data_IF_307764893453
#
_entry.id   IF_307764893453
#
_cell.length_a   1.000
_cell.length_b   1.000
_cell.length_c   1.000
_cell.angle_alpha   90.00
_cell.angle_beta   90.00
_cell.angle_gamma   90.00
#
_symmetry.space_group_name_H-M   'P 1'
#
loop_
_entity.id
_entity.type
_entity.pdbx_description
1 polymer ?
#
# COMPACT_ATOMS: atom_id res chain seq x y z
N UNK A 1 -81.85 8.04 -20.62
CA UNK A 1 -81.55 6.66 -20.95
C UNK A 1 -80.60 6.79 -22.67
N UNK A 2 -79.37 6.94 -22.30
CA UNK A 2 -78.21 5.81 -22.12
C UNK A 2 -76.66 6.36 -21.34
N UNK A 3 -76.32 5.66 -20.79
CA UNK A 3 -74.95 5.77 -20.25
C UNK A 3 -73.86 5.28 -21.31
N UNK A 4 -72.68 5.50 -21.46
CA UNK A 4 -72.17 5.07 -22.86
C UNK A 4 -70.63 4.49 -21.48
N UNK A 5 -70.19 3.39 -21.38
CA UNK A 5 -69.04 3.08 -20.33
C UNK A 5 -68.49 2.84 -21.04
N UNK A 6 -66.91 3.42 -19.64
CA UNK A 6 -65.62 3.29 -20.35
C UNK A 6 -65.27 1.71 -20.17
N UNK A 7 -64.18 1.35 -20.71
CA UNK A 7 -63.74 0.05 -21.33
C UNK A 7 -62.26 0.12 -20.02
N UNK A 8 -62.36 -0.62 -18.69
CA UNK A 8 -61.15 -0.74 -18.15
C UNK A 8 -60.22 -2.07 -18.80
N UNK A 9 -59.00 -2.01 -19.35
CA UNK A 9 -58.04 -3.09 -19.51
C UNK A 9 -57.84 -3.86 -18.08
N UNK A 10 -57.90 -4.99 -17.89
CA UNK A 10 -57.04 -5.69 -17.05
C UNK A 10 -55.53 -6.01 -17.15
N UNK A 11 -54.90 -5.53 -16.30
CA UNK A 11 -53.28 -5.76 -15.99
C UNK A 11 -53.41 -7.36 -15.22
N UNK A 12 -53.01 -8.39 -15.98
CA UNK A 12 -52.72 -9.43 -14.99
C UNK A 12 -50.87 -9.68 -14.34
N UNK A 13 -51.08 -9.61 -13.95
CA UNK A 13 -49.43 -9.88 -13.00
C UNK A 13 -49.31 -11.57 -12.99
N UNK A 14 -48.33 -11.61 -13.30
CA UNK A 14 -47.86 -13.19 -13.78
C UNK A 14 -48.51 -13.61 -12.26
N UNK A 15 -48.59 -15.25 -12.44
CA UNK A 15 -48.44 -15.98 -10.98
C UNK A 15 -47.55 -16.09 -10.48
N UNK A 16 -47.62 -16.33 -9.08
CA UNK A 16 -45.74 -16.79 -8.07
C UNK A 16 -45.20 -17.56 -9.01
N UNK A 17 -46.07 -18.87 -9.51
CA UNK A 17 -45.30 -19.93 -10.29
C UNK A 17 -44.81 -19.89 -11.39
N UNK A 18 -44.93 -18.59 -12.13
CA UNK A 18 -44.36 -18.30 -13.27
C UNK A 18 -43.30 -17.50 -13.04
N UNK A 19 -43.04 -16.36 -12.04
CA UNK A 19 -41.76 -15.57 -11.39
C UNK A 19 -40.71 -16.73 -10.98
N UNK A 20 -41.38 -17.95 -10.19
CA UNK A 20 -40.27 -18.85 -9.76
C UNK A 20 -39.51 -20.17 -10.88
N UNK A 21 -40.55 -20.14 -11.52
CA UNK A 21 -39.82 -21.34 -12.69
C UNK A 21 -39.34 -19.99 -13.46
N UNK A 22 -39.19 -18.33 -13.70
CA UNK A 22 -38.40 -17.93 -14.61
C UNK A 22 -37.13 -17.79 -13.75
N UNK A 23 -37.03 -17.43 -12.91
CA UNK A 23 -35.80 -17.19 -11.57
C UNK A 23 -34.83 -18.80 -12.02
N UNK A 24 -35.73 -19.88 -11.86
CA UNK A 24 -34.90 -20.98 -11.85
C UNK A 24 -34.17 -21.01 -13.42
N UNK A 25 -34.63 -20.83 -14.55
CA UNK A 25 -34.16 -20.99 -15.59
C UNK A 25 -33.76 -19.51 -15.92
N UNK A 26 -33.29 -18.30 -15.44
CA UNK A 26 -32.29 -17.52 -15.21
C UNK A 26 -31.29 -18.00 -14.13
N UNK A 27 -31.12 -18.62 -13.20
CA UNK A 27 -30.51 -19.42 -12.49
C UNK A 27 -29.58 -20.32 -13.13
N UNK A 28 -29.86 -21.22 -13.30
CA UNK A 28 -29.58 -22.30 -14.00
C UNK A 28 -28.83 -21.94 -15.66
N UNK A 29 -29.51 -21.03 -16.55
CA UNK A 29 -28.62 -20.70 -17.14
C UNK A 29 -27.34 -19.60 -16.96
N UNK A 30 -27.48 -18.86 -15.53
CA UNK A 30 -26.16 -18.41 -15.06
C UNK A 30 -25.03 -19.28 -15.09
N UNK A 31 -25.33 -20.78 -14.15
CA UNK A 31 -24.59 -21.89 -13.47
C UNK A 31 -24.06 -22.36 -14.95
N UNK A 32 -24.67 -22.24 -16.02
CA UNK A 32 -23.67 -23.20 -17.49
C UNK A 32 -23.08 -22.17 -17.68
N UNK A 33 -23.32 -20.92 -18.19
CA UNK A 33 -22.87 -19.81 -18.33
C UNK A 33 -21.03 -19.32 -17.57
N UNK A 34 -21.28 -19.44 -16.31
CA UNK A 34 -20.04 -19.70 -15.70
C UNK A 34 -19.65 -20.81 -16.13
N UNK A 35 -19.83 -22.25 -16.01
CA UNK A 35 -19.58 -23.19 -16.14
C UNK A 35 -18.61 -23.07 -17.79
N UNK A 36 -19.61 -22.65 -18.95
CA UNK A 36 -18.81 -22.76 -19.89
C UNK A 36 -17.40 -21.56 -20.14
N UNK A 37 -17.56 -20.49 -19.30
CA UNK A 37 -16.64 -19.48 -18.69
C UNK A 37 -15.44 -20.01 -18.26
N UNK A 38 -15.65 -20.84 -17.02
CA UNK A 38 -14.77 -22.37 -16.57
C UNK A 38 -14.14 -22.84 -17.26
N UNK A 39 -14.81 -23.54 -18.28
CA UNK A 39 -14.13 -24.48 -19.09
C UNK A 39 -12.92 -24.08 -20.17
N UNK A 40 -13.65 -22.51 -20.84
CA UNK A 40 -13.22 -21.89 -21.76
C UNK A 40 -12.26 -21.38 -21.26
N UNK A 41 -12.12 -21.08 -19.90
CA UNK A 41 -10.61 -20.51 -19.22
C UNK A 41 -9.65 -21.45 -18.85
N UNK A 42 -10.41 -22.90 -18.68
CA UNK A 42 -9.54 -24.39 -18.16
C UNK A 42 -8.71 -24.33 -19.61
N UNK A 43 -9.76 -24.33 -20.44
CA UNK A 43 -9.14 -24.64 -21.93
C UNK A 43 -8.23 -23.63 -22.54
N UNK A 44 -8.05 -21.98 -22.53
CA UNK A 44 -7.27 -21.27 -22.44
C UNK A 44 -5.89 -21.16 -21.91
N UNK A 45 -6.35 -21.71 -20.21
CA UNK A 45 -5.12 -22.09 -19.67
C UNK A 45 -3.92 -23.24 -20.13
N UNK A 46 -4.89 -24.25 -20.31
CA UNK A 46 -4.24 -25.52 -20.77
C UNK A 46 -3.58 -25.29 -22.18
N UNK A 47 -4.35 -24.29 -22.95
CA UNK A 47 -3.40 -24.03 -24.32
C UNK A 47 -2.33 -22.82 -24.62
N UNK A 48 -1.88 -22.10 -23.13
CA UNK A 48 -1.22 -21.45 -22.90
C UNK A 48 -0.20 -22.43 -21.90
N UNK A 49 -0.64 -24.00 -21.87
CA UNK A 49 0.56 -24.68 -21.27
C UNK A 49 0.97 -25.56 -22.40
N UNK A 50 0.98 -25.16 -23.69
CA UNK A 50 2.23 -25.49 -24.48
C UNK A 50 3.03 -26.48 -23.79
N UNK A 51 3.38 -27.88 -24.60
CA UNK A 51 4.33 -28.59 -23.82
C UNK A 51 6.04 -28.21 -23.89
N UNK A 52 6.20 -26.99 -23.81
CA UNK A 52 7.58 -27.08 -23.41
C UNK A 52 8.10 -27.93 -22.78
N UNK A 53 9.32 -28.72 -23.26
CA UNK A 53 10.39 -29.42 -22.66
C UNK A 53 10.87 -28.42 -21.46
N UNK A 54 9.99 -27.83 -20.35
CA UNK A 54 10.80 -27.45 -19.35
C UNK A 54 10.97 -28.61 -18.49
N UNK A 55 12.47 -28.18 -18.28
CA UNK A 55 13.29 -28.43 -17.17
C UNK A 55 12.22 -28.14 -15.91
N UNK A 56 12.17 -28.94 -14.84
CA UNK A 56 11.56 -28.31 -13.52
C UNK A 56 12.34 -27.32 -13.24
N UNK A 57 11.38 -25.87 -13.09
CA UNK A 57 12.36 -25.01 -12.74
C UNK A 57 12.83 -24.94 -11.05
N UNK A 58 14.42 -24.59 -11.79
CA UNK A 58 15.21 -25.45 -10.19
C UNK A 58 14.21 -24.56 -9.14
N UNK A 59 13.75 -25.43 -8.23
CA UNK A 59 13.31 -24.45 -7.11
C UNK A 59 14.58 -23.80 -5.71
N UNK A 60 14.82 -23.37 -6.39
CA UNK A 60 16.61 -22.61 -5.38
C UNK A 60 15.93 -20.92 -5.52
N UNK A 61 16.14 -20.92 -4.16
CA UNK A 61 15.87 -19.55 -4.05
C UNK A 61 17.48 -18.75 -3.41
N UNK A 62 17.79 -17.86 -3.35
CA UNK A 62 19.22 -16.68 -3.75
C UNK A 62 18.11 -15.55 -2.91
N UNK A 63 18.56 -15.51 -0.96
CA UNK A 63 18.36 -14.32 -0.71
C UNK A 63 19.45 -13.70 -0.90
N UNK A 64 19.59 -12.33 -0.69
CA UNK A 64 20.75 -11.70 -0.87
C UNK A 64 20.57 -10.50 0.10
N UNK A 65 21.72 -10.21 0.81
CA UNK A 65 21.76 -8.99 1.92
C UNK A 65 22.78 -8.57 2.03
N UNK A 66 23.53 -7.36 1.84
CA UNK A 66 24.91 -6.79 2.41
C UNK A 66 24.98 -6.88 3.46
N UNK A 67 24.31 -6.91 4.50
CA UNK A 67 24.69 -7.43 5.92
C UNK A 67 24.74 -8.43 5.91
N UNK A 68 25.94 -9.07 6.76
CA UNK A 68 26.05 -10.58 7.44
C UNK A 68 24.91 -11.06 8.08
N UNK A 69 24.56 -9.61 8.64
CA UNK A 69 22.94 -10.12 9.72
C UNK A 69 21.75 -10.48 8.51
N UNK A 70 21.35 -11.42 8.93
CA UNK A 70 19.58 -11.62 7.52
C UNK A 70 18.85 -11.84 8.83
N UNK A 71 18.70 -12.13 10.10
CA UNK A 71 17.87 -11.88 10.89
C UNK A 71 16.45 -11.82 10.81
N UNK A 72 16.45 -10.24 9.89
CA UNK A 72 15.02 -9.77 9.33
C UNK A 72 14.38 -10.24 8.46
N UNK A 73 15.11 -10.83 7.77
CA UNK A 73 14.59 -11.73 6.45
C UNK A 73 14.41 -13.53 6.80
N UNK A 74 14.38 -13.82 7.81
CA UNK A 74 13.86 -14.86 8.39
C UNK A 74 12.42 -15.52 7.88
N UNK A 75 11.34 -14.54 8.25
CA UNK A 75 10.18 -15.15 7.52
C UNK A 75 10.03 -14.73 5.88
N UNK A 76 11.03 -14.39 5.34
CA UNK A 76 10.96 -14.28 4.16
C UNK A 76 11.38 -15.74 3.53
N UNK A 77 12.51 -16.00 4.25
CA UNK A 77 13.08 -17.82 3.73
C UNK A 77 12.22 -18.89 4.15
N UNK A 78 11.52 -18.64 5.38
CA UNK A 78 10.78 -19.64 6.16
C UNK A 78 9.30 -20.02 4.66
N UNK A 79 9.22 -18.62 4.56
CA UNK A 79 7.71 -18.54 3.41
C UNK A 79 8.22 -19.48 1.95
N UNK A 80 9.34 -19.27 1.79
CA UNK A 80 9.86 -20.05 0.62
C UNK A 80 10.26 -21.23 0.95
N UNK A 81 10.59 -21.86 1.69
CA UNK A 81 10.56 -23.46 2.49
C UNK A 81 9.53 -23.94 2.44
N UNK A 82 8.35 -23.16 2.81
CA UNK A 82 6.79 -23.87 2.90
C UNK A 82 6.20 -24.09 1.67
N UNK A 83 6.79 -23.72 0.71
CA UNK A 83 6.47 -23.40 -0.76
C UNK A 83 7.61 -24.08 -1.39
N UNK A 84 8.76 -25.58 -0.89
CA UNK A 84 9.59 -26.30 -1.20
C UNK A 84 10.87 -25.69 -2.12
N UNK A 85 10.80 -24.00 -1.63
CA UNK A 85 12.22 -23.64 -2.09
C UNK A 85 13.44 -24.33 -1.51
N UNK A 86 14.67 -24.30 -1.77
CA UNK A 86 15.74 -24.69 -0.95
C UNK A 86 16.50 -23.46 -1.04
N UNK A 87 16.97 -22.75 0.03
CA UNK A 87 18.23 -21.93 0.07
C UNK A 87 19.21 -21.96 -0.81
N UNK A 88 19.53 -21.21 -2.27
CA UNK A 88 20.77 -21.33 -2.28
C UNK A 88 21.74 -20.24 -2.69
N UNK A 89 22.61 -20.05 -3.73
CA UNK A 89 23.43 -18.61 -3.81
C UNK A 89 23.49 -17.86 -5.19
N UNK A 90 24.36 -17.14 -5.70
CA UNK A 90 24.27 -16.79 -6.91
C UNK A 90 25.56 -17.52 -8.03
N UNK A 91 26.07 -18.52 -7.51
CA UNK A 91 26.46 -19.76 -8.27
C UNK A 91 25.61 -21.04 -8.46
N UNK A 92 24.14 -21.30 -7.78
CA UNK A 92 23.25 -22.04 -8.03
C UNK A 92 22.13 -21.52 -9.11
N UNK A 93 21.45 -23.15 -9.85
CA UNK A 93 20.64 -22.30 -10.80
C UNK A 93 19.28 -21.77 -9.87
N UNK A 94 19.81 -20.16 -9.78
CA UNK A 94 18.51 -20.43 -8.83
C UNK A 94 17.34 -20.00 -9.91
N UNK A 95 16.05 -20.35 -9.09
CA UNK A 95 14.79 -19.41 -10.11
C UNK A 95 14.48 -18.01 -9.53
N UNK A 96 14.63 -17.63 -8.60
CA UNK A 96 13.92 -17.05 -7.67
C UNK A 96 15.24 -15.82 -7.19
N UNK A 97 15.77 -14.69 -7.04
CA UNK A 97 16.27 -14.08 -6.45
C UNK A 97 15.44 -12.85 -5.65
N UNK A 98 15.64 -13.06 -4.01
CA UNK A 98 14.85 -12.27 -3.66
C UNK A 98 16.22 -11.51 -2.43
N UNK A 99 16.53 -10.19 -2.65
CA UNK A 99 17.39 -9.13 -2.89
C UNK A 99 16.68 -8.34 -1.87
N UNK A 100 16.82 -7.73 -0.44
CA UNK A 100 17.03 -7.24 0.52
C UNK A 100 17.27 -5.41 -0.12
N UNK A 101 18.60 -4.96 -0.78
CA UNK A 101 18.93 -4.26 -1.47
C UNK A 101 18.60 -4.20 -2.66
N UNK A 102 18.47 -2.54 -3.45
CA UNK A 102 18.01 -2.95 -5.08
C UNK A 102 19.41 -3.75 -5.71
N UNK A 103 18.66 -4.77 -6.55
CA UNK A 103 19.47 -5.48 -6.94
C UNK A 103 19.91 -4.53 -8.58
N UNK A 104 19.57 -3.66 -9.12
CA UNK A 104 19.94 -3.33 -10.46
C UNK A 104 21.34 -2.73 -10.07
N UNK A 105 21.52 -1.67 -8.67
CA UNK A 105 22.86 -1.39 -8.80
C UNK A 105 23.95 -2.41 -8.47
N UNK A 106 23.67 -3.35 -7.18
CA UNK A 106 24.33 -3.93 -5.94
C UNK A 106 24.75 -5.39 -6.49
N UNK A 107 23.94 -5.64 -8.33
CA UNK A 107 24.09 -7.14 -8.76
C UNK A 107 23.30 -6.47 -9.95
N UNK A 108 24.35 -5.49 -10.63
CA UNK A 108 24.63 -5.30 -12.31
C UNK A 108 24.63 -6.22 -12.95
N UNK A 109 25.65 -7.09 -12.31
CA UNK A 109 26.00 -7.73 -14.20
C UNK A 109 25.22 -9.07 -14.20
N UNK A 110 24.26 -9.57 -12.79
CA UNK A 110 23.21 -10.61 -12.80
C UNK A 110 21.97 -10.37 -13.48
N UNK A 111 21.25 -8.77 -13.08
CA UNK A 111 20.46 -8.20 -13.81
C UNK A 111 20.37 -7.75 -14.84
N UNK A 112 21.79 -7.84 -15.63
CA UNK A 112 21.67 -8.14 -17.04
C UNK A 112 21.92 -9.30 -18.17
N UNK A 113 21.93 -10.45 -17.01
CA UNK A 113 22.07 -11.59 -17.50
C UNK A 113 20.97 -12.84 -17.11
N UNK A 114 19.61 -12.02 -16.59
CA UNK A 114 18.63 -12.77 -16.43
C UNK A 114 18.18 -13.71 -17.51
N UNK A 115 17.42 -14.65 -17.07
CA UNK A 115 17.15 -15.90 -17.96
C UNK A 115 15.81 -15.97 -17.92
N UNK A 116 14.92 -16.43 -18.85
CA UNK A 116 13.47 -16.88 -19.05
C UNK A 116 13.15 -17.81 -17.74
N UNK A 117 11.99 -17.59 -16.95
CA UNK A 117 11.70 -18.05 -15.74
C UNK A 117 12.63 -17.77 -14.69
N UNK A 118 13.70 -16.81 -14.85
CA UNK A 118 14.20 -16.21 -13.26
C UNK A 118 13.30 -15.35 -13.07
N UNK A 119 12.99 -14.94 -11.78
CA UNK A 119 12.05 -14.05 -11.51
C UNK A 119 13.30 -13.03 -9.88
N UNK A 120 12.85 -11.71 -9.85
CA UNK A 120 13.78 -10.93 -8.73
C UNK A 120 12.36 -10.14 -8.39
N UNK A 121 12.60 -9.77 -7.08
CA UNK A 121 11.53 -8.95 -6.33
C UNK A 121 11.10 -7.66 -6.26
N UNK A 122 12.18 -7.07 -7.37
CA UNK A 122 12.35 -5.65 -7.60
C UNK A 122 12.26 -5.22 -8.90
N UNK A 123 11.66 -4.07 -9.54
CA UNK A 123 11.65 -3.59 -10.71
C UNK A 123 12.30 -2.36 -11.03
N UNK A 124 13.03 -2.69 -12.34
CA UNK A 124 14.18 -1.46 -12.57
C UNK A 124 13.46 -0.41 -12.54
N UNK A 125 13.83 0.74 -11.85
CA UNK A 125 13.94 2.11 -11.86
C UNK A 125 12.66 2.44 -10.54
N UNK A 126 12.26 1.36 -9.95
CA UNK A 126 11.49 1.41 -8.71
C UNK A 126 12.12 2.35 -7.43
N UNK A 127 13.08 2.72 -7.20
CA UNK A 127 13.84 3.67 -6.60
C UNK A 127 13.23 4.96 -6.83
N UNK A 128 12.35 5.17 -7.84
CA UNK A 128 12.19 6.44 -7.85
C UNK A 128 10.78 7.05 -6.50
N UNK A 129 9.91 5.87 -6.82
CA UNK A 129 8.78 5.90 -5.94
C UNK A 129 8.69 5.44 -4.70
N UNK A 130 10.41 4.80 -4.14
CA UNK A 130 10.63 4.61 -2.85
C UNK A 130 11.51 5.34 -2.32
N UNK A 131 11.90 6.79 -2.64
CA UNK A 131 13.01 7.64 -2.56
C UNK A 131 11.99 8.92 -1.99
N UNK A 132 11.99 9.22 -0.85
CA UNK A 132 11.04 9.91 -0.84
C UNK A 132 11.33 11.05 -1.27
N UNK A 133 12.40 11.64 -1.63
CA UNK A 133 12.96 12.90 -2.11
C UNK A 133 12.36 13.04 -3.42
N UNK A 134 12.64 12.23 -4.52
CA UNK A 134 12.15 11.94 -5.76
C UNK A 134 10.44 11.92 -5.42
N UNK A 135 9.87 11.38 -5.21
CA UNK A 135 8.80 11.41 -4.92
C UNK A 135 7.49 12.59 -4.21
N UNK A 136 8.14 12.72 -3.12
CA UNK A 136 7.57 13.75 -2.14
C UNK A 136 7.35 15.36 -3.14
N UNK A 137 8.35 15.44 -4.28
CA UNK A 137 8.68 16.42 -4.71
C UNK A 137 7.39 16.63 -6.30
N UNK A 138 7.26 15.31 -7.19
CA UNK A 138 6.38 14.75 -8.14
C UNK A 138 5.04 16.11 -7.45
N UNK A 139 4.76 17.06 -8.49
CA UNK A 139 3.44 17.65 -8.56
C UNK A 139 2.19 17.31 -8.82
N UNK A 140 2.98 16.35 -9.74
CA UNK A 140 1.64 15.22 -10.69
C UNK A 140 0.75 14.53 -9.61
N UNK A 141 1.24 14.03 -8.63
CA UNK A 141 0.73 13.40 -7.56
C UNK A 141 -0.59 14.32 -6.19
N UNK A 142 -1.57 14.12 -6.71
CA UNK A 142 -2.47 15.55 -6.53
C UNK A 142 -2.04 15.08 -4.90
N UNK A 143 -2.14 13.56 -4.21
CA UNK A 143 -2.64 12.87 -2.85
C UNK A 143 -1.23 13.55 -1.89
N UNK A 144 -0.37 13.79 -2.38
CA UNK A 144 0.55 14.27 -1.85
C UNK A 144 0.86 15.93 -1.06
N UNK A 145 1.31 15.69 0.49
CA UNK A 145 1.29 17.15 0.58
C UNK A 145 2.53 18.39 0.07
N UNK A 146 2.84 18.94 -0.10
CA UNK A 146 3.39 20.59 -0.80
C UNK A 146 4.49 20.13 -0.11
N UNK A 147 5.37 19.67 -1.06
CA UNK A 147 6.83 19.57 -0.89
C UNK A 147 7.68 20.58 -1.59
N UNK A 148 8.92 21.06 -1.06
CA UNK A 148 9.99 21.26 -1.70
C UNK A 148 11.30 21.12 -1.45
N UNK A 149 12.19 20.73 -2.16
CA UNK A 149 13.80 20.34 -2.15
C UNK A 149 14.87 21.62 -1.91
N UNK A 150 15.12 21.16 -0.64
CA UNK A 150 16.58 22.27 -0.64
C UNK A 150 17.93 21.58 -0.99
N UNK A 151 18.49 23.12 -1.52
CA UNK A 151 18.42 24.57 -1.23
C UNK A 151 17.69 25.11 -2.86
N UNK A 152 17.56 23.90 -4.17
CA UNK A 152 17.40 24.10 -5.23
C UNK A 152 16.04 25.51 -5.21
N UNK A 153 14.67 24.78 -3.86
CA UNK A 153 13.31 25.46 -4.40
C UNK A 153 13.23 26.28 -2.99
N UNK A 154 14.27 26.91 -2.76
CA UNK A 154 14.46 28.03 -1.32
C UNK A 154 13.44 28.83 -1.70
N UNK A 155 13.44 29.76 -2.87
CA UNK A 155 12.63 30.93 -3.02
C UNK A 155 11.19 30.40 -3.16
N UNK A 156 10.81 29.62 -3.64
CA UNK A 156 9.47 29.28 -4.37
C UNK A 156 8.62 29.12 -2.73
N UNK A 157 9.68 27.88 -1.98
CA UNK A 157 9.36 27.95 -0.38
C UNK A 157 9.25 28.74 0.75
N UNK A 158 9.78 30.06 0.24
CA UNK A 158 9.67 31.54 1.20
C UNK A 158 8.46 31.75 0.56
N UNK A 159 8.12 32.05 -0.87
CA UNK A 159 6.94 32.73 -0.94
C UNK A 159 5.63 32.12 -0.67
N UNK A 160 5.62 30.71 -0.54
CA UNK A 160 4.18 30.15 -0.40
C UNK A 160 4.52 30.10 1.19
N UNK A 161 5.15 30.36 2.12
CA UNK A 161 5.16 30.83 3.52
C UNK A 161 4.65 31.84 3.63
N UNK A 162 5.00 33.05 2.69
CA UNK A 162 3.98 34.04 2.72
C UNK A 162 2.71 34.63 2.83
N UNK A 163 2.11 33.39 1.30
CA UNK A 163 0.95 33.08 1.58
C UNK A 163 0.15 32.55 2.08
N UNK A 164 1.08 31.70 2.95
CA UNK A 164 0.03 30.76 3.97
C UNK A 164 0.87 30.68 4.94
N UNK A 165 0.97 31.53 6.26
CA UNK A 165 1.67 32.14 7.31
C UNK A 165 1.15 31.04 7.93
N UNK A 166 -0.15 30.32 8.05
CA UNK A 166 -0.72 29.48 9.20
C UNK A 166 -0.29 28.16 9.05
N UNK A 167 0.59 27.87 7.66
CA UNK A 167 0.80 26.51 7.29
C UNK A 167 2.31 26.13 8.12
N UNK A 168 2.49 24.67 8.62
CA UNK A 168 3.40 24.17 9.80
C UNK A 168 4.16 23.28 8.42
N UNK A 169 5.20 23.45 8.82
CA UNK A 169 6.24 22.81 7.63
C UNK A 169 7.30 21.94 8.23
N UNK A 170 7.47 20.45 8.09
CA UNK A 170 8.18 19.73 8.26
C UNK A 170 9.52 19.52 7.23
N UNK A 171 10.70 20.22 8.21
CA UNK A 171 11.71 19.52 7.71
C UNK A 171 12.59 18.65 7.64
N UNK A 172 12.72 17.19 6.77
CA UNK A 172 13.42 16.28 6.69
C UNK A 172 14.39 15.84 5.76
N UNK A 173 15.68 15.45 6.59
CA UNK A 173 16.53 14.48 5.98
C UNK A 173 16.38 13.21 5.42
N UNK A 174 17.44 12.80 3.96
CA UNK A 174 16.76 11.31 3.62
C UNK A 174 16.85 10.16 4.37
N UNK A 175 17.57 10.32 5.50
CA UNK A 175 17.98 9.16 6.21
C UNK A 175 17.43 9.47 7.80
N UNK A 176 16.02 10.11 7.75
CA UNK A 176 14.96 9.91 8.99
C UNK A 176 15.22 10.36 10.17
N UNK A 177 17.11 10.92 10.46
CA UNK A 177 17.34 11.80 11.53
C UNK A 177 16.97 13.11 11.23
N UNK A 178 17.01 13.73 12.83
CA UNK A 178 16.53 15.16 12.32
C UNK A 178 15.23 16.07 11.71
N UNK A 179 13.82 15.19 12.02
CA UNK A 179 12.79 15.68 11.45
C UNK A 179 12.47 16.94 13.00
N UNK A 180 12.47 17.73 12.24
CA UNK A 180 11.53 19.12 12.86
C UNK A 180 10.74 20.16 12.11
N UNK A 181 9.67 20.91 12.97
CA UNK A 181 8.90 21.63 12.51
C UNK A 181 9.39 22.69 12.08
N UNK A 182 9.86 23.41 10.82
CA UNK A 182 10.07 24.94 10.57
C UNK A 182 8.87 25.85 10.84
N UNK A 183 9.31 26.58 12.04
CA UNK A 183 7.87 27.65 12.20
C UNK A 183 8.36 28.63 10.72
N UNK A 184 7.19 29.57 10.46
CA UNK A 184 7.80 30.56 9.36
C UNK A 184 8.19 31.94 10.06
N UNK A 185 9.00 31.89 11.19
CA UNK A 185 9.86 32.88 11.20
C UNK A 185 11.17 32.30 11.30
N UNK A 186 11.34 30.99 11.22
CA UNK A 186 12.56 30.10 11.14
C UNK A 186 12.83 29.56 9.89
N UNK A 187 12.16 30.07 8.77
CA UNK A 187 12.17 29.42 7.48
C UNK A 187 13.37 29.79 6.99
N UNK A 188 13.97 31.65 7.19
CA UNK A 188 15.14 32.24 6.39
C UNK A 188 16.22 31.36 7.38
N UNK A 189 16.76 30.66 8.44
CA UNK A 189 17.63 30.31 8.53
C UNK A 189 17.61 28.50 8.53
N UNK A 190 16.84 28.50 7.74
CA UNK A 190 16.62 26.52 7.34
C UNK A 190 17.92 26.45 6.79
N UNK A 191 18.97 25.35 7.15
CA UNK A 191 20.09 25.22 6.64
C UNK A 191 19.79 24.54 5.00
N UNK A 192 20.54 25.41 4.29
CA UNK A 192 20.44 24.71 2.82
C UNK A 192 21.48 23.70 1.99
N UNK A 193 21.46 22.65 3.27
CA UNK A 193 22.25 21.38 2.92
C UNK A 193 21.83 20.43 2.20
N UNK A 194 22.44 20.43 0.55
CA UNK A 194 21.87 19.68 -0.45
C UNK A 194 20.93 18.21 -0.88
N UNK A 195 20.55 18.04 0.77
CA UNK A 195 20.00 16.46 1.18
C UNK A 195 18.57 17.08 1.58
N UNK A 196 18.55 17.92 1.91
CA UNK A 196 16.83 18.40 2.99
C UNK A 196 15.77 19.03 2.17
N UNK A 197 14.65 18.32 2.22
CA UNK A 197 13.55 19.23 1.76
C UNK A 197 12.97 19.02 3.01
N UNK A 198 11.52 20.28 2.79
CA UNK A 198 10.61 20.91 3.93
C UNK A 198 9.30 20.52 2.77
N UNK A 199 8.34 19.62 3.91
CA UNK A 199 7.31 19.16 3.49
C UNK A 199 6.03 19.85 4.12
N UNK A 200 4.87 20.11 3.74
CA UNK A 200 3.44 21.08 4.96
C UNK A 200 3.24 19.83 5.85
N UNK A 201 3.22 20.06 6.61
CA UNK A 201 2.54 19.05 7.69
C UNK A 201 1.14 18.96 7.93
N UNK A 202 0.60 17.88 7.87
CA UNK A 202 -0.76 17.55 8.02
C UNK A 202 -1.06 18.34 9.52
N UNK A 203 -2.20 19.47 9.83
CA UNK A 203 -2.10 19.81 10.50
C UNK A 203 -3.58 19.61 11.31
N UNK A 204 -4.25 18.94 10.50
CA UNK A 204 -5.44 18.20 11.24
C UNK A 204 -5.17 16.64 10.79
N UNK A 205 -4.65 15.67 10.99
CA UNK A 205 -5.00 14.35 11.01
C UNK A 205 -5.79 13.67 11.79
N UNK A 206 -6.37 12.53 10.87
CA UNK A 206 -7.14 11.55 12.35
C UNK A 206 -6.78 11.21 13.30
N UNK A 207 -7.23 10.87 14.68
CA UNK A 207 -6.71 10.60 16.02
C UNK A 207 -7.97 9.89 16.13
N UNK A 208 -7.45 9.01 16.68
CA UNK A 208 -7.88 7.77 17.88
C UNK A 208 -7.20 8.03 19.06
N UNK A 209 -8.19 8.42 20.28
CA UNK A 209 -7.84 8.39 21.63
C UNK A 209 -6.25 9.58 21.68
N UNK A 210 -6.58 10.73 20.82
CA UNK A 210 -5.79 11.69 20.65
C UNK A 210 -4.35 11.21 20.19
N UNK A 211 -4.69 10.54 19.56
CA UNK A 211 -3.02 9.77 19.28
C UNK A 211 -3.19 10.13 17.42
N UNK A 212 -2.06 10.84 17.12
CA UNK A 212 -2.26 10.03 15.55
C UNK A 212 -1.33 9.00 15.25
N UNK A 213 -1.57 8.62 13.84
CA UNK A 213 -1.05 7.05 13.90
C UNK A 213 -0.73 7.49 11.94
N UNK A 214 -0.17 6.04 11.70
CA UNK A 214 0.21 5.93 10.48
C UNK A 214 -0.91 4.44 10.22
N UNK A 215 -0.48 4.13 8.09
CA UNK A 215 -0.90 2.90 8.00
C UNK A 215 0.26 2.49 7.14
N UNK A 216 0.49 1.48 6.97
CA UNK A 216 1.53 1.20 6.51
C UNK A 216 0.73 -0.13 5.47
N UNK A 217 -0.07 0.20 4.29
CA UNK A 217 -0.53 -0.89 3.38
C UNK A 217 0.44 -1.40 2.78
N UNK A 218 0.11 -2.99 2.16
CA UNK A 218 1.14 -3.51 1.38
C UNK A 218 0.99 -3.79 0.37
N UNK A 219 1.64 -3.50 -0.80
CA UNK A 219 1.31 -3.27 -2.43
C UNK A 219 1.99 -4.38 -3.50
N UNK A 220 1.82 -5.45 -3.71
CA UNK A 220 2.72 -6.08 -4.70
C UNK A 220 2.32 -5.39 -6.11
N UNK A 221 3.19 -5.19 -7.34
CA UNK A 221 3.36 -4.90 -8.80
C UNK A 221 4.14 -6.13 -8.78
N UNK A 222 3.45 -7.03 -10.61
CA UNK A 222 3.35 -8.27 -10.76
C UNK A 222 4.01 -7.95 -12.39
N UNK A 223 3.56 -6.81 -13.23
CA UNK A 223 4.10 -6.54 -14.23
C UNK A 223 4.34 -5.22 -14.38
N UNK A 224 4.72 -4.84 -15.45
CA UNK A 224 4.72 -2.99 -16.07
C UNK A 224 3.84 -3.42 -17.12
N UNK A 225 3.67 -3.97 -18.37
CA UNK A 225 3.56 -4.21 -19.15
C UNK A 225 2.67 -5.44 -19.55
N UNK A 226 1.43 -5.79 -19.46
CA UNK A 226 0.47 -4.67 -18.89
C UNK A 226 0.58 -4.71 -17.37
N UNK A 227 0.41 -3.41 -16.93
CA UNK A 227 0.84 -2.76 -15.69
C UNK A 227 -0.77 -3.76 -14.36
N UNK A 228 0.11 -4.19 -13.38
CA UNK A 228 -0.51 -4.88 -12.66
C UNK A 228 -0.20 -4.87 -11.04
N UNK A 229 -0.93 -4.47 -10.18
CA UNK A 229 -0.65 -3.99 -8.79
C UNK A 229 -2.21 -4.71 -8.18
N UNK A 230 -1.20 -5.54 -6.94
CA UNK A 230 -2.51 -5.85 -5.80
C UNK A 230 -2.04 -4.92 -4.69
N UNK A 231 -3.21 -4.90 -4.56
CA UNK A 231 -3.45 -4.87 -2.77
C UNK A 231 -3.44 -5.81 -1.58
N UNK A 232 -2.11 -5.68 -1.08
CA UNK A 232 -2.75 -7.29 0.18
C UNK A 232 -3.62 -6.73 1.06
N UNK A 233 -4.95 -7.45 1.03
CA UNK A 233 -6.57 -7.00 1.96
C UNK A 233 -6.16 -7.79 3.32
N UNK A 234 -5.60 -8.87 3.74
CA UNK A 234 -5.56 -8.93 4.68
C UNK A 234 -5.69 -8.57 5.96
N UNK A 235 -4.54 -7.81 5.90
CA UNK A 235 -4.07 -6.89 7.02
C UNK A 235 -3.36 -4.96 6.59
N UNK A 236 -3.49 -4.43 7.87
CA UNK A 236 -2.59 -3.10 7.24
C UNK A 236 -1.31 -3.34 8.26
N UNK A 237 -0.53 -2.29 8.75
CA UNK A 237 0.41 -2.19 9.86
C UNK A 237 -0.44 -0.68 10.41
N UNK A 238 -0.80 -0.46 11.80
CA UNK A 238 -1.03 0.67 12.06
C UNK A 238 -0.15 0.98 13.63
N UNK A 239 0.38 2.36 13.41
CA UNK A 239 1.22 2.45 14.35
C UNK A 239 0.83 3.97 15.14
N UNK A 240 0.92 4.07 16.45
CA UNK A 240 0.23 5.67 17.01
C UNK A 240 1.36 5.87 17.53
N UNK A 241 1.70 7.57 17.49
CA UNK A 241 2.36 8.02 17.93
C UNK A 241 2.56 8.13 19.43
N UNK A 242 3.25 8.08 19.91
CA UNK A 242 4.21 7.62 21.49
C UNK A 242 3.50 8.57 22.50
N UNK A 243 2.89 9.91 22.15
CA UNK A 243 2.31 10.74 22.84
C UNK A 243 1.10 11.06 22.32
N UNK A 244 -0.06 11.85 22.62
CA UNK A 244 -1.24 12.57 21.98
C UNK A 244 -1.03 13.97 21.13
N UNK A 245 -1.65 13.88 20.14
CA UNK A 245 -1.16 14.92 19.31
C UNK A 245 -2.63 16.15 19.68
N UNK A 246 -1.66 17.34 20.00
CA UNK A 246 -2.59 18.34 19.70
C UNK A 246 -2.61 19.35 18.63
N UNK A 247 -2.99 19.93 18.09
CA UNK A 247 -3.46 21.11 17.51
C UNK A 247 -3.31 22.91 17.62
N UNK A 248 -4.08 22.48 18.72
CA UNK A 248 -4.19 24.11 19.76
C UNK A 248 -3.13 24.72 20.57
N UNK A 249 -2.28 23.40 21.18
CA UNK A 249 -0.89 23.66 21.70
C UNK A 249 0.19 23.00 20.72
N UNK A 250 -0.03 23.01 19.69
CA UNK A 250 1.25 22.76 19.00
C UNK A 250 2.45 22.66 19.54
N UNK A 251 3.21 21.36 19.78
CA UNK A 251 4.38 21.78 20.69
C UNK A 251 5.61 20.87 19.37
N UNK A 252 6.49 21.78 18.67
CA UNK A 252 7.50 21.50 17.65
C UNK A 252 8.47 20.74 17.89
N UNK A 253 8.82 20.72 20.01
CA UNK A 253 10.01 20.08 19.97
C UNK A 253 9.10 18.57 20.96
N UNK A 254 7.86 18.18 20.78
CA UNK A 254 7.34 17.09 20.96
C UNK A 254 6.99 16.09 19.56
N UNK A 255 8.49 15.74 19.26
CA UNK A 255 8.15 14.86 17.97
C UNK A 255 7.55 13.70 17.89
N UNK A 256 7.68 13.34 19.07
CA UNK A 256 6.70 12.30 19.28
C UNK A 256 5.05 12.20 19.85
N UNK A 257 4.95 13.09 19.67
CA UNK A 257 3.17 13.77 19.44
C UNK A 257 2.73 13.20 17.69
N UNK A 258 3.48 13.77 17.24
CA UNK A 258 3.54 14.54 15.61
C UNK A 258 4.43 13.49 14.69
N UNK A 259 5.26 12.85 15.57
CA UNK A 259 6.15 11.73 14.21
C UNK A 259 5.75 10.29 15.04
N UNK A 260 5.55 8.99 13.72
CA UNK A 260 5.60 7.76 14.52
C UNK A 260 6.89 7.30 14.56
N UNK A 261 7.44 7.37 15.44
CA UNK A 261 9.11 6.87 15.36
C UNK A 261 9.24 5.17 15.92
N UNK A 262 10.05 4.98 16.31
CA UNK A 262 10.35 3.08 16.39
C UNK A 262 9.77 2.86 18.00
N UNK A 263 9.50 3.58 19.15
CA UNK A 263 8.53 3.47 20.24
C UNK A 263 6.88 3.98 20.14
N UNK A 264 6.81 3.50 18.98
CA UNK A 264 5.10 4.37 18.47
C UNK A 264 4.11 2.98 19.66
N UNK A 265 3.24 3.70 19.87
CA UNK A 265 2.04 3.01 20.64
C UNK A 265 1.32 1.88 19.81
N UNK A 266 1.54 0.60 19.80
CA UNK A 266 0.90 -0.25 19.57
C UNK A 266 -0.62 -0.42 19.81
N UNK A 267 -1.16 -1.04 18.40
CA UNK A 267 -2.97 -1.43 18.57
C UNK A 267 -3.28 -1.75 19.45
N UNK A 268 -2.90 -2.56 20.49
CA UNK A 268 -3.17 -3.58 21.50
C UNK A 268 -3.39 -2.09 22.94
N UNK A 269 -2.27 -1.25 22.93
CA UNK A 269 -2.07 -0.26 23.93
C UNK A 269 -2.73 1.08 23.33
N UNK A 270 -4.30 0.48 22.63
CA UNK A 270 -5.22 1.95 22.14
C UNK A 270 -6.40 1.57 22.62
N UNK A 271 -7.13 2.51 23.76
CA UNK A 271 -8.23 1.64 24.51
C UNK A 271 -9.44 1.59 23.70
N UNK A 272 -9.57 2.54 23.09
CA UNK A 272 -10.74 2.85 22.04
C UNK A 272 -10.67 1.53 21.17
N UNK A 273 -9.82 0.68 20.05
CA UNK A 273 -9.38 -0.39 19.54
C UNK A 273 -9.36 -1.53 19.73
N UNK A 274 -8.85 -1.64 21.48
CA UNK A 274 -9.02 -2.64 22.25
C UNK A 274 -10.54 -3.99 22.12
N UNK A 275 -11.34 -3.11 22.33
CA UNK A 275 -12.92 -4.02 21.66
C UNK A 275 -12.52 -5.22 20.39
N UNK A 276 -11.78 -4.46 19.58
CA UNK A 276 -11.86 -5.02 18.29
C UNK A 276 -10.84 -5.99 18.21
N UNK A 277 -9.56 -5.17 18.52
CA UNK A 277 -8.45 -5.78 18.17
C UNK A 277 -8.04 -7.25 18.77
N UNK A 278 -8.14 -6.57 20.28
CA UNK A 278 -7.67 -7.71 21.95
C UNK A 278 -9.42 -8.55 22.11
N UNK A 279 -10.34 -7.93 22.11
CA UNK A 279 -11.28 -8.72 22.56
C UNK A 279 -12.35 -9.29 21.51
N UNK A 280 -12.26 -9.28 20.67
CA UNK A 280 -12.83 -9.71 18.75
C UNK A 280 -11.82 -10.08 18.28
N UNK A 281 -10.43 -10.06 18.42
CA UNK A 281 -8.82 -10.97 17.46
C UNK A 281 -9.04 -10.52 16.53
N UNK A 282 -10.01 -9.28 15.77
CA UNK A 282 -9.63 -8.71 14.86
C UNK A 282 -8.40 -8.29 14.40
N UNK A 283 -7.53 -8.36 13.15
CA UNK A 283 -6.75 -8.06 12.70
C UNK A 283 -6.93 -6.11 12.94
N UNK A 284 -5.45 -5.70 12.41
CA UNK A 284 -5.63 -4.10 12.78
C UNK A 284 -6.11 -3.40 11.61
N UNK A 285 -6.31 -3.72 10.23
CA UNK A 285 -7.62 -3.07 8.86
C UNK A 285 -8.90 -3.59 9.76
N UNK A 286 -9.26 -4.62 10.14
CA UNK A 286 -11.05 -4.98 10.53
C UNK A 286 -11.24 -3.99 11.40
N UNK A 287 -9.85 -3.99 12.47
CA UNK A 287 -10.45 -3.34 13.64
C UNK A 287 -10.70 -1.58 13.86
N UNK A 288 -9.76 -1.26 12.48
CA UNK A 288 -9.94 0.00 12.70
C UNK A 288 -11.18 0.56 11.42
N UNK A 289 -11.51 -0.12 10.36
CA UNK A 289 -12.74 -0.26 9.94
C UNK A 289 -13.98 -1.08 10.50
N UNK A 290 -13.46 -1.41 11.80
CA UNK A 290 -15.11 -1.21 12.57
C UNK A 290 -15.32 -0.43 14.05
N UNK A 291 -14.04 0.16 14.11
CA UNK A 291 -13.91 1.76 15.11
C UNK A 291 -14.67 2.83 14.17
N UNK A 292 -13.97 2.88 13.04
CA UNK A 292 -14.43 4.49 11.87
C UNK A 292 -15.84 3.98 11.84
N UNK A 293 -16.59 2.33 11.29
CA UNK A 293 -18.52 2.55 11.86
C UNK A 293 -19.05 3.06 12.87
N UNK A 294 -18.65 2.83 14.12
CA UNK A 294 -19.16 2.58 15.12
C UNK A 294 -18.93 4.44 15.38
N UNK A 295 -18.31 5.36 14.66
CA UNK A 295 -18.07 6.80 14.74
C UNK A 295 -19.03 7.62 13.96
N UNK A 296 -20.07 7.19 12.87
CA UNK A 296 -20.49 7.57 11.61
C UNK A 296 -22.11 6.78 12.30
#
# INVERSE_FOLDING_TARGET
MAVDSVRSHPSTLPSYSAVIISLLVLLTAGIFEVRRICADNNGLLASLRAPATRDEPSRVVWVYSKSSDQSHLHHVTDSFRRYGYRLGGRTDPWSVLWSHEYPFTELASEMRELRPGQVVNHFPGSGYITNKGSLSTDRSIRHLPLTFKLPDQKEQFLLNVAERPSAMWLQKNQDHRGIHVVEPSEVSSVSADEETFVQELIANPLLIDGKKFDIGVYVVMTSLEPLRVYVYRGDVLLRFCARPYNAREFNASDVDSYVVGDDYTPIWDVPSLARYYVRAHLGMRASLDAYLRDQL
#
